data_IF_246602681248
#
_entry.id   IF_246602681248
#
_cell.length_a   1.000
_cell.length_b   1.000
_cell.length_c   1.000
_cell.angle_alpha   90.00
_cell.angle_beta   90.00
_cell.angle_gamma   90.00
#
_symmetry.space_group_name_H-M   'P 1'
#
loop_
_entity.id
_entity.type
_entity.pdbx_description
1 polymer ?
#
# COMPACT_ATOMS: atom_id res chain seq x y z
N UNK A 1 9.62 0.61 -2.04
CA UNK A 1 9.33 1.70 -1.56
C UNK A 1 10.15 2.49 -0.61
N UNK A 2 11.53 2.11 -1.53
CA UNK A 2 13.00 2.92 -1.08
C UNK A 2 13.68 3.08 -2.57
N UNK A 3 15.09 3.93 -1.72
CA UNK A 3 16.11 3.45 -3.23
C UNK A 3 16.79 2.50 -2.67
N UNK A 4 17.88 1.89 -3.58
CA UNK A 4 19.59 1.03 -3.16
C UNK A 4 20.17 1.97 -1.87
N UNK A 5 20.31 3.39 -2.61
CA UNK A 5 21.60 3.99 -2.22
C UNK A 5 21.10 4.80 -0.44
N UNK A 6 19.72 5.02 -0.72
CA UNK A 6 19.45 5.59 0.68
C UNK A 6 19.88 3.90 1.89
N UNK A 7 19.10 2.89 1.62
CA UNK A 7 19.29 2.34 2.31
C UNK A 7 20.32 1.58 2.34
N UNK A 8 21.61 1.56 1.27
CA UNK A 8 23.10 1.25 1.61
C UNK A 8 23.61 2.29 2.93
N UNK A 9 23.05 3.15 2.74
CA UNK A 9 23.62 4.87 3.71
C UNK A 9 22.90 4.29 5.07
N UNK A 10 21.81 4.14 5.06
CA UNK A 10 21.35 3.53 6.29
C UNK A 10 21.86 2.45 6.84
N UNK A 11 21.96 1.24 6.09
CA UNK A 11 22.64 -0.07 6.63
C UNK A 11 24.32 0.68 6.80
N UNK A 12 24.52 1.36 6.90
CA UNK A 12 26.11 2.15 7.16
C UNK A 12 27.36 1.52 6.37
N UNK A 13 26.58 1.16 4.86
CA UNK A 13 27.41 0.54 3.33
C UNK A 13 27.59 1.52 2.50
N UNK A 14 29.34 1.69 2.37
CA UNK A 14 29.41 2.65 1.59
C UNK A 14 28.89 2.39 -0.10
N UNK A 15 28.73 2.84 -0.93
CA UNK A 15 28.53 2.61 -2.30
C UNK A 15 29.84 1.80 -2.97
N UNK A 16 30.95 2.55 -2.75
CA UNK A 16 32.11 1.92 -3.44
C UNK A 16 32.59 0.69 -2.65
N UNK A 17 31.96 -0.09 -1.20
CA UNK A 17 32.94 -0.87 -0.94
C UNK A 17 31.76 -2.35 -1.20
N UNK A 18 30.33 -1.85 -1.45
CA UNK A 18 29.29 -3.15 -2.27
C UNK A 18 29.72 -3.63 -3.15
N UNK A 19 30.12 -4.98 -3.93
CA UNK A 19 29.72 -5.52 -4.76
C UNK A 19 29.00 -5.86 -5.38
N UNK A 20 28.32 -6.46 -6.24
CA UNK A 20 27.15 -6.77 -7.12
C UNK A 20 26.13 -7.32 -5.96
N UNK A 21 26.87 -8.93 -5.23
CA UNK A 21 25.81 -9.62 -4.81
C UNK A 21 25.53 -8.39 -3.36
N UNK A 22 25.81 -7.95 -2.63
CA UNK A 22 25.71 -7.41 -1.48
C UNK A 22 24.23 -6.23 -2.82
N UNK A 23 25.06 -5.71 -3.15
CA UNK A 23 23.47 -4.87 -4.18
C UNK A 23 22.48 -5.38 -4.64
N UNK A 24 22.35 -6.49 -5.20
CA UNK A 24 21.37 -7.20 -5.29
C UNK A 24 20.62 -8.01 -4.20
N UNK A 25 20.52 -8.63 -2.62
CA UNK A 25 20.42 -8.83 -1.79
C UNK A 25 19.92 -7.53 -0.69
N UNK A 26 20.27 -6.20 -0.97
CA UNK A 26 19.81 -5.10 -0.40
C UNK A 26 18.78 -5.11 -1.50
N UNK A 27 18.24 -4.85 -2.44
CA UNK A 27 17.37 -4.60 -3.38
C UNK A 27 15.95 -5.97 -3.07
N UNK A 28 16.80 -6.88 -3.24
CA UNK A 28 15.65 -8.17 -2.63
C UNK A 28 15.12 -7.92 -1.37
N UNK A 29 15.98 -7.57 -0.36
CA UNK A 29 15.39 -7.56 1.24
C UNK A 29 14.46 -5.66 1.14
N UNK A 30 14.48 -5.07 0.36
CA UNK A 30 13.71 -3.68 0.11
C UNK A 30 12.53 -4.46 -0.32
N UNK A 31 12.38 -5.19 -1.88
CA UNK A 31 11.44 -5.75 -2.37
C UNK A 31 10.26 -6.76 -1.95
N UNK A 32 10.85 -7.71 -0.65
CA UNK A 32 10.47 -8.18 0.52
C UNK A 32 9.75 -7.39 1.02
N UNK A 33 10.34 -6.55 1.75
CA UNK A 33 9.84 -5.82 3.19
C UNK A 33 8.56 -4.96 1.88
N UNK A 34 8.83 -4.34 0.89
CA UNK A 34 7.61 -3.43 0.38
C UNK A 34 6.26 -4.41 0.00
N UNK A 35 6.57 -5.89 -0.54
CA UNK A 35 5.80 -6.85 -0.45
C UNK A 35 4.74 -7.52 0.44
N UNK A 36 5.81 -7.39 1.55
CA UNK A 36 5.27 -7.21 2.80
C UNK A 36 4.21 -6.68 3.66
N UNK A 37 4.72 -5.17 3.23
CA UNK A 37 3.61 -4.00 3.82
C UNK A 37 2.32 -4.15 3.05
N UNK A 38 2.45 -3.91 1.85
CA UNK A 38 1.28 -4.43 0.72
C UNK A 38 0.13 -5.41 0.78
N UNK A 39 0.67 -6.38 0.99
CA UNK A 39 0.12 -7.64 1.23
C UNK A 39 -0.82 -7.47 2.88
N UNK A 40 -0.20 -7.05 4.34
CA UNK A 40 -0.34 -6.59 4.98
C UNK A 40 -1.84 -5.50 5.06
N UNK A 41 -1.77 -4.51 4.20
CA UNK A 41 -2.64 -3.29 4.20
C UNK A 41 -3.42 -3.88 3.07
N UNK A 42 -3.37 -4.56 2.17
CA UNK A 42 -4.39 -5.42 1.21
C UNK A 42 -4.52 -3.81 0.17
N UNK A 43 -3.31 -3.18 -0.37
CA UNK A 43 -3.30 -2.06 -1.23
C UNK A 43 -1.61 -2.04 -1.76
N UNK A 44 -1.42 -1.71 -2.89
CA UNK A 44 -0.40 -0.83 -3.38
C UNK A 44 -0.15 0.47 -2.92
N UNK A 45 0.94 0.69 -3.01
CA UNK A 45 1.47 2.04 -2.36
C UNK A 45 2.25 2.73 -3.33
N UNK A 46 2.29 2.31 -4.23
CA UNK A 46 3.11 2.85 -5.61
C UNK A 46 2.06 3.70 -6.56
N UNK A 47 2.25 5.08 -7.44
CA UNK A 47 1.34 5.82 -8.11
C UNK A 47 1.07 4.28 -8.78
N UNK A 48 0.06 4.41 -9.42
CA UNK A 48 -0.65 3.98 -10.73
C UNK A 48 -1.84 4.16 -11.36
N UNK A 49 -2.31 3.52 -12.45
CA UNK A 49 -3.68 3.86 -12.94
C UNK A 49 -4.44 2.56 -12.72
N UNK A 50 -5.61 2.34 -12.41
CA UNK A 50 -6.40 1.66 -12.49
C UNK A 50 -7.69 1.20 -12.41
N UNK A 51 -8.40 0.29 -12.65
CA UNK A 51 -9.71 -0.11 -14.18
C UNK A 51 -10.03 -0.87 -12.72
N UNK A 52 -11.15 -1.01 -12.10
CA UNK A 52 -11.74 -1.84 -11.07
C UNK A 52 -13.44 -1.53 -10.70
N UNK A 53 -14.20 -2.22 -10.23
CA UNK A 53 -15.54 -2.37 -11.05
C UNK A 53 -15.69 -2.86 -9.05
N UNK A 54 -16.92 -1.47 -8.52
CA UNK A 54 -17.29 -1.75 -7.29
C UNK A 54 -18.88 -1.79 -6.72
N UNK A 55 -19.03 -2.19 -5.96
CA UNK A 55 -20.52 -2.47 -5.34
C UNK A 55 -20.95 -0.95 -5.25
N UNK A 56 -21.61 -0.31 -5.59
CA UNK A 56 -22.43 0.99 -4.84
C UNK A 56 -22.76 1.07 -3.45
N UNK A 57 -22.45 1.52 -2.43
CA UNK A 57 -23.03 0.97 -1.15
C UNK A 57 -24.13 1.83 -0.89
N UNK A 58 -24.90 2.65 -1.80
CA UNK A 58 -26.52 3.04 -1.18
C UNK A 58 -26.09 4.72 -0.59
N UNK A 59 -24.63 5.05 -0.43
CA UNK A 59 -24.15 6.51 0.28
C UNK A 59 -23.83 7.27 -0.21
N UNK A 60 -23.31 8.55 -0.19
CA UNK A 60 -22.56 9.45 -0.81
C UNK A 60 -20.93 8.99 -0.85
N UNK A 61 -20.96 7.82 0.10
CA UNK A 61 -19.04 7.71 -0.01
C UNK A 61 -18.47 6.70 -0.99
N UNK A 62 -17.98 6.48 -1.79
CA UNK A 62 -17.38 5.04 -2.70
C UNK A 62 -15.96 5.23 -2.89
N UNK A 63 -15.77 4.05 -1.57
CA UNK A 63 -14.50 3.80 -1.28
C UNK A 63 -13.62 2.99 -2.08
N UNK A 64 -12.77 3.68 -2.64
CA UNK A 64 -12.13 2.92 -3.55
C UNK A 64 -10.24 2.41 -2.82
N UNK A 65 -10.41 1.03 -3.52
CA UNK A 65 -9.06 0.59 -2.97
C UNK A 65 -7.78 0.56 -3.08
N UNK A 66 -7.68 1.60 -4.15
CA UNK A 66 -6.22 2.23 -3.91
C UNK A 66 -6.61 4.02 -3.40
N UNK A 67 -5.41 4.50 -2.83
CA UNK A 67 -5.18 5.14 -2.58
C UNK A 67 -4.15 5.92 -2.27
N UNK A 68 -3.79 7.44 -2.06
CA UNK A 68 -4.34 8.74 -1.81
C UNK A 68 -4.68 8.89 -3.59
N UNK A 69 -6.37 9.20 -3.70
CA UNK A 69 -6.52 9.31 -5.16
C UNK A 69 -6.21 10.61 -5.67
N UNK A 70 -5.18 10.23 -6.88
CA UNK A 70 -4.43 11.49 -7.79
C UNK A 70 -5.69 12.09 -9.14
N UNK A 71 -6.40 10.94 -9.71
CA UNK A 71 -7.12 11.47 -10.62
C UNK A 71 -8.25 10.50 -10.86
N UNK A 72 -9.63 10.75 -11.03
CA UNK A 72 -10.38 10.05 -11.69
C UNK A 72 -10.73 10.43 -13.20
N UNK A 73 -10.26 9.03 -13.99
CA UNK A 73 -10.63 9.72 -15.64
C UNK A 73 -11.86 9.27 -15.82
N UNK A 74 -12.38 8.48 -15.32
CA UNK A 74 -13.98 8.18 -15.46
C UNK A 74 -14.56 7.41 -13.87
N UNK A 75 -15.97 7.55 -14.06
CA UNK A 75 -16.83 6.69 -13.22
C UNK A 75 -17.97 6.15 -14.43
N UNK A 76 -18.12 4.84 -15.11
CA UNK A 76 -19.02 4.16 -15.52
C UNK A 76 -19.84 3.16 -15.14
N UNK A 77 -21.36 3.52 -15.43
CA UNK A 77 -22.17 2.56 -15.09
C UNK A 77 -22.02 1.70 -16.34
N UNK A 78 -21.69 0.58 -16.12
CA UNK A 78 -21.67 -1.01 -16.87
C UNK A 78 -23.05 -2.29 -17.52
N UNK A 79 -23.66 -1.61 -16.61
CA UNK A 79 -24.87 -1.98 -16.98
C UNK A 79 -25.60 -1.10 -18.50
N UNK A 80 -25.57 -0.09 -17.97
CA UNK A 80 -26.46 0.87 -19.11
C UNK A 80 -25.42 1.32 -20.10
N UNK A 81 -24.21 1.38 -19.81
CA UNK A 81 -23.06 2.23 -20.47
C UNK A 81 -22.94 3.56 -20.39
N UNK A 82 -23.34 3.90 -19.00
CA UNK A 82 -23.21 5.45 -19.34
C UNK A 82 -22.63 5.67 -18.19
N UNK A 83 -21.36 6.54 -18.62
CA UNK A 83 -20.71 7.70 -18.01
C UNK A 83 -21.64 8.48 -16.75
N UNK A 84 -20.92 8.45 -15.65
CA UNK A 84 -21.93 9.44 -14.85
C UNK A 84 -20.70 10.91 -14.54
N UNK A 85 -21.49 11.44 -14.84
CA UNK A 85 -20.92 12.98 -15.44
C UNK A 85 -19.62 13.42 -13.73
N UNK A 86 -18.76 14.07 -14.44
CA UNK A 86 -17.26 14.09 -13.38
C UNK A 86 -18.11 15.40 -12.72
N UNK A 87 -18.41 16.31 -13.34
CA UNK A 87 -18.99 17.08 -11.60
C UNK A 87 -19.70 16.90 -10.91
N UNK A 88 -20.32 16.24 -10.93
CA UNK A 88 -21.10 15.00 -10.06
C UNK A 88 -20.57 15.06 -8.82
N UNK A 89 -18.90 13.92 -8.94
CA UNK A 89 -18.16 13.54 -7.78
C UNK A 89 -16.63 14.52 -7.99
N UNK A 90 -16.42 14.74 -6.24
CA UNK A 90 -15.66 14.53 -6.13
C UNK A 90 -14.20 14.11 -5.38
N UNK A 91 -13.25 14.31 -5.02
CA UNK A 91 -12.38 13.28 -4.10
C UNK A 91 -11.40 14.39 -3.57
N UNK A 92 -11.71 15.71 -3.40
CA UNK A 92 -11.16 17.32 -2.99
C UNK A 92 -10.60 17.19 -1.62
N UNK A 93 -11.69 17.08 -0.74
CA UNK A 93 -11.59 16.73 0.75
C UNK A 93 -11.03 14.98 1.22
N UNK A 94 -11.49 14.21 0.18
CA UNK A 94 -11.41 12.82 0.85
C UNK A 94 -10.34 11.78 0.28
N UNK A 95 -10.17 12.22 -0.54
CA UNK A 95 -8.99 11.31 -1.48
C UNK A 95 -7.90 11.04 -1.31
N UNK A 96 -7.10 11.24 -0.08
CA UNK A 96 -6.09 10.74 1.10
C UNK A 96 -6.37 9.39 1.57
N UNK A 97 -7.75 9.55 1.92
CA UNK A 97 -8.63 8.32 2.19
C UNK A 97 -8.80 7.25 1.34
N UNK A 98 -9.18 7.65 0.40
CA UNK A 98 -9.73 6.90 -0.89
C UNK A 98 -10.65 7.12 -1.02
N UNK A 99 -11.79 7.89 -0.90
CA UNK A 99 -13.21 8.08 -0.59
C UNK A 99 -13.24 9.24 -2.35
N UNK A 100 -14.71 8.57 -3.30
CA UNK A 100 -15.07 9.35 -4.25
C UNK A 100 -16.40 9.90 -3.44
N UNK A 101 -16.42 11.16 -3.06
CA UNK A 101 -17.40 11.77 -2.93
C UNK A 101 -18.85 11.93 -4.07
N UNK A 102 -20.11 12.09 -3.83
CA UNK A 102 -21.26 12.46 -4.91
C UNK A 102 -22.48 12.92 -4.37
N UNK A 103 -22.64 14.01 -3.94
CA UNK A 103 -24.28 14.67 -3.43
C UNK A 103 -25.21 13.55 -3.54
N UNK A 104 -25.57 13.19 -4.74
CA UNK A 104 -26.56 12.33 -5.27
C UNK A 104 -26.75 10.85 -4.53
N UNK A 105 -25.42 10.35 -4.19
CA UNK A 105 -25.21 9.04 -4.09
C UNK A 105 -24.90 8.39 -4.78
N UNK A 106 -24.36 7.13 -4.39
CA UNK A 106 -24.27 6.04 -5.36
C UNK A 106 -25.01 4.72 -5.27
N UNK A 107 -26.06 4.79 -6.01
CA UNK A 107 -27.35 3.81 -6.05
C UNK A 107 -27.32 2.33 -6.22
N UNK A 108 -26.83 2.30 -4.58
CA UNK A 108 -27.01 0.60 -4.69
C UNK A 108 -27.63 -0.42 -5.60
N UNK A 109 -27.30 -0.97 -5.93
CA UNK A 109 -28.02 -2.37 -7.05
C UNK A 109 -27.46 -4.07 -6.53
N UNK A 110 -28.45 -4.58 -6.28
CA UNK A 110 -28.32 -6.23 -6.33
C UNK A 110 -29.07 -6.77 -7.39
N UNK A 111 -29.10 -8.27 -7.30
CA UNK A 111 -29.55 -9.18 -7.45
C UNK A 111 -31.04 -9.60 -6.35
N UNK A 112 -31.95 -9.33 -7.01
CA UNK A 112 -33.46 -9.50 -6.50
C UNK A 112 -33.71 -10.71 -6.56
N UNK A 113 -34.47 -11.32 -5.23
CA UNK A 113 -35.00 -12.55 -4.70
C UNK A 113 -36.08 -12.80 -4.18
N UNK A 114 -36.64 -14.09 -4.43
CA UNK A 114 -38.03 -14.34 -3.47
C UNK A 114 -39.22 -13.62 -3.78
N UNK A 115 -39.99 -13.67 -2.73
CA UNK A 115 -41.56 -13.08 -2.87
C UNK A 115 -41.50 -12.06 -2.52
N UNK A 116 -40.59 -11.40 -1.59
CA UNK A 116 -40.49 -10.26 -0.99
C UNK A 116 -39.88 -8.70 -2.19
N UNK A 117 -38.61 -9.41 -3.09
CA UNK A 117 -37.99 -8.94 -3.78
C UNK A 117 -36.60 -8.34 -3.01
N UNK A 118 -36.29 -8.80 -2.25
CA UNK A 118 -34.91 -8.57 -1.22
C UNK A 118 -33.97 -8.69 -2.30
N UNK A 119 -33.06 -8.08 -1.62
CA UNK A 119 -31.81 -7.43 -2.30
C UNK A 119 -31.01 -9.30 -1.86
N UNK A 120 -30.42 -9.98 -2.63
CA UNK A 120 -29.76 -11.73 -2.52
C UNK A 120 -28.25 -10.78 -2.32
N UNK A 121 -28.22 -10.64 -3.33
CA UNK A 121 -26.30 -10.17 -3.54
C UNK A 121 -26.25 -8.78 -4.02
N UNK A 122 -24.91 -8.15 -3.98
CA UNK A 122 -24.83 -6.97 -4.29
C UNK A 122 -23.92 -6.81 -5.78
N UNK A 123 -24.28 -6.13 -6.76
CA UNK A 123 -23.89 -6.08 -7.76
C UNK A 123 -22.77 -4.96 -8.60
N UNK A 124 -21.49 -5.40 -8.83
CA UNK A 124 -20.11 -4.83 -9.16
C UNK A 124 -20.20 -3.97 -10.33
N UNK A 125 -21.57 -2.83 -10.24
CA UNK A 125 -21.76 -2.22 -11.74
C UNK A 125 -21.10 -1.18 -11.64
N UNK A 126 -20.41 -0.43 -10.60
CA UNK A 126 -19.64 0.53 -11.35
C UNK A 126 -18.57 0.78 -11.61
N UNK A 127 -18.25 0.73 -12.63
CA UNK A 127 -16.54 0.81 -13.34
C UNK A 127 -15.87 2.00 -12.90
N UNK A 128 -14.70 1.95 -12.23
CA UNK A 128 -13.81 3.11 -11.77
C UNK A 128 -12.52 3.41 -12.57
N UNK A 129 -12.02 3.91 -13.46
CA UNK A 129 -10.69 4.17 -13.98
C UNK A 129 -10.01 5.46 -13.27
N UNK A 130 -9.00 4.96 -12.40
CA UNK A 130 -8.45 6.42 -11.72
C UNK A 130 -6.84 5.91 -11.53
N UNK A 131 -6.13 7.09 -11.34
CA UNK A 131 -4.84 7.15 -10.62
C UNK A 131 -4.73 7.74 -9.38
N UNK A 132 -4.54 6.09 -8.58
CA UNK A 132 -4.14 6.45 -7.15
C UNK A 132 -2.54 5.99 -6.74
N UNK A 133 -2.05 6.55 -5.23
CA UNK A 133 -0.81 5.86 -4.91
C UNK A 133 -0.20 6.85 -4.53
N UNK A 134 0.96 7.00 -3.61
CA UNK A 134 2.43 7.76 -3.66
C UNK A 134 3.17 7.63 -4.71
N UNK A 135 3.71 8.87 -4.98
CA UNK A 135 5.05 9.19 -6.11
C UNK A 135 6.35 8.53 -4.81
N UNK A 136 6.70 6.97 -5.32
CA UNK A 136 7.68 6.29 -4.09
C UNK A 136 9.00 7.30 -4.29
N UNK A 137 9.99 6.85 -3.41
CA UNK A 137 11.41 7.81 -3.42
C UNK A 137 11.91 6.93 -4.21
N UNK A 138 11.75 6.14 -4.97
CA UNK A 138 12.44 5.96 -6.41
C UNK A 138 12.10 5.69 -7.59
N UNK A 139 10.67 6.43 -7.52
CA UNK A 139 10.11 6.83 -8.50
C UNK A 139 10.31 8.77 -8.44
N UNK A 140 10.61 9.18 -7.98
CA UNK A 140 10.73 10.84 -7.39
C UNK A 140 11.30 11.52 -8.51
N UNK A 141 10.72 12.86 -8.57
CA UNK A 141 11.72 13.41 -9.50
C UNK A 141 11.48 15.06 -9.07
N UNK A 142 12.67 16.02 -10.04
CA UNK A 142 12.35 16.89 -9.14
C UNK A 142 10.90 17.89 -9.46
N UNK A 143 10.51 17.71 -10.36
CA UNK A 143 8.94 18.09 -10.69
C UNK A 143 7.85 17.22 -9.98
N UNK A 144 7.59 16.49 -9.67
CA UNK A 144 7.18 15.11 -8.92
C UNK A 144 7.83 15.05 -7.64
N UNK A 145 8.14 15.39 -6.37
CA UNK A 145 8.96 14.73 -5.35
C UNK A 145 7.85 13.51 -4.62
N UNK A 146 9.19 12.17 -4.09
CA UNK A 146 8.09 11.38 -3.17
C UNK A 146 7.59 12.36 -2.02
N UNK A 147 6.22 11.57 -1.91
CA UNK A 147 5.11 11.54 -0.64
C UNK A 147 4.39 10.65 -0.62
N UNK A 148 5.87 9.41 -0.72
CA UNK A 148 5.30 8.31 0.74
C UNK A 148 5.57 8.84 1.84
N UNK A 149 5.00 8.55 2.81
CA UNK A 149 5.01 8.74 4.22
C UNK A 149 6.44 8.22 4.80
N UNK A 150 6.76 9.24 5.61
CA UNK A 150 8.15 8.15 6.05
C UNK A 150 8.17 7.23 7.06
N UNK A 151 7.21 7.27 7.79
CA UNK A 151 6.97 5.81 9.03
C UNK A 151 7.11 4.32 7.93
N UNK A 152 6.17 4.55 6.50
CA UNK A 152 6.35 3.29 5.87
C UNK A 152 7.24 3.11 5.06
N UNK A 153 8.24 4.42 5.17
CA UNK A 153 9.84 4.13 4.93
C UNK A 153 10.67 3.71 5.60
N UNK A 154 10.66 3.81 7.11
CA UNK A 154 11.10 3.21 8.05
C UNK A 154 11.06 2.13 7.90
N UNK A 155 9.57 1.51 8.25
CA UNK A 155 9.12 0.30 8.03
C UNK A 155 9.66 -0.83 7.80
N UNK A 156 10.30 -0.11 6.04
CA UNK A 156 10.78 -0.53 5.16
C UNK A 156 12.86 -0.95 5.29
N UNK A 157 13.34 0.05 5.96
CA UNK A 157 14.46 0.74 6.30
C UNK A 157 14.47 -0.44 7.66
N UNK A 158 13.80 -0.66 8.65
CA UNK A 158 13.39 -1.43 9.83
C UNK A 158 13.89 -3.14 9.01
N UNK A 159 12.71 -3.61 8.43
CA UNK A 159 12.89 -4.70 7.79
C UNK A 159 14.19 -5.01 7.57
N UNK A 160 14.67 -4.26 6.15
CA UNK A 160 15.73 -4.16 5.89
C UNK A 160 17.21 -4.73 6.58
N UNK A 161 16.70 -3.64 7.64
CA UNK A 161 18.27 -3.75 8.21
C UNK A 161 18.15 -5.32 9.62
N UNK A 162 17.01 -5.62 10.23
CA UNK A 162 16.61 -6.98 11.01
C UNK A 162 17.19 -7.64 9.98
N UNK A 163 17.12 -8.28 8.65
CA UNK A 163 17.06 -9.08 7.58
C UNK A 163 18.89 -8.95 6.98
N UNK A 164 19.02 -8.40 6.65
CA UNK A 164 20.61 -7.66 6.92
C UNK A 164 21.59 -8.66 7.53
N UNK A 165 20.80 -8.09 9.34
CA UNK A 165 21.79 -8.34 10.21
C UNK A 165 21.72 -9.66 10.27
N UNK A 166 20.35 -10.11 10.61
CA UNK A 166 20.54 -11.94 10.34
C UNK A 166 21.14 -12.06 9.58
N UNK A 167 21.15 -12.22 8.14
CA UNK A 167 21.90 -12.72 7.07
C UNK A 167 23.77 -12.23 7.39
N UNK A 168 24.23 -11.35 8.03
CA UNK A 168 25.63 -11.09 8.12
C UNK A 168 26.09 -11.92 9.31
N UNK A 169 25.13 -12.01 10.38
CA UNK A 169 25.92 -12.33 11.78
C UNK A 169 25.10 -14.07 11.33
N UNK A 170 24.89 -14.57 10.57
CA UNK A 170 24.97 -16.41 10.19
C UNK A 170 23.57 -16.84 11.27
N UNK A 171 22.98 -15.62 11.78
CA UNK A 171 21.70 -16.17 12.78
C UNK A 171 20.76 -16.52 12.53
N UNK A 172 20.28 -17.15 10.93
CA UNK A 172 19.32 -17.87 10.81
C UNK A 172 19.29 -19.24 11.27
N UNK A 173 18.01 -18.73 12.13
CA UNK A 173 18.17 -20.27 13.30
C UNK A 173 18.44 -20.05 15.18
N UNK A 174 19.17 -18.71 15.12
CA UNK A 174 19.67 -18.88 16.21
C UNK A 174 18.35 -17.66 17.24
N UNK A 175 17.87 -18.74 18.00
CA UNK A 175 17.25 -17.88 19.10
C UNK A 175 18.17 -16.86 20.22
N UNK A 176 19.11 -17.54 20.73
CA UNK A 176 20.31 -16.57 21.12
C UNK A 176 21.54 -16.93 21.13
N UNK A 177 22.63 -16.21 21.72
CA UNK A 177 23.64 -16.86 21.71
C UNK A 177 24.34 -16.07 23.03
N UNK A 178 25.09 -16.74 23.73
CA UNK A 178 26.11 -16.46 25.07
C UNK A 178 27.27 -16.60 24.93
N UNK A 179 28.71 -15.63 25.01
CA UNK A 179 29.36 -15.62 25.26
C UNK A 179 30.03 -14.97 26.27
N UNK A 180 30.59 -16.08 27.44
CA UNK A 180 30.70 -15.63 28.95
C UNK A 180 29.81 -15.35 29.40
N UNK A 181 29.77 -13.91 30.13
CA UNK A 181 28.60 -13.09 30.59
C UNK A 181 28.00 -12.26 29.52
N UNK A 182 27.82 -12.54 28.45
CA UNK A 182 27.18 -11.50 27.76
C UNK A 182 26.08 -12.47 26.96
N UNK A 183 24.92 -12.92 27.25
CA UNK A 183 23.85 -12.80 26.41
C UNK A 183 22.77 -11.94 25.17
N UNK A 184 22.75 -12.86 24.02
CA UNK A 184 22.22 -12.29 23.03
C UNK A 184 21.06 -12.76 22.49
N UNK A 185 19.74 -12.17 22.72
CA UNK A 185 18.18 -12.79 22.15
C UNK A 185 18.05 -11.98 21.23
N UNK A 186 17.74 -12.80 19.58
CA UNK A 186 17.46 -11.93 18.89
C UNK A 186 16.00 -11.83 18.64
N UNK A 187 15.29 -10.92 18.53
CA UNK A 187 14.11 -10.54 18.12
C UNK A 187 13.71 -11.33 16.94
N UNK A 188 13.02 -12.28 16.41
CA UNK A 188 12.69 -12.34 15.08
C UNK A 188 11.10 -12.55 14.68
N UNK A 189 10.56 -11.51 15.60
CA UNK A 189 8.99 -11.30 15.27
C UNK A 189 9.20 -9.94 14.56
N UNK A 190 8.02 -9.20 13.52
CA UNK A 190 7.66 -8.17 13.45
C UNK A 190 7.46 -7.25 14.50
N UNK A 191 8.19 -6.05 14.52
CA UNK A 191 7.85 -5.08 16.04
C UNK A 191 6.39 -4.63 16.00
N UNK A 192 5.85 -5.14 17.53
CA UNK A 192 4.52 -4.59 17.49
C UNK A 192 4.15 -2.78 16.64
N UNK A 193 5.02 -2.47 17.07
CA UNK A 193 4.99 -0.89 16.98
C UNK A 193 5.06 -1.04 15.34
N UNK A 194 5.09 -1.40 14.05
CA UNK A 194 4.94 -1.63 12.67
C UNK A 194 3.92 -2.30 12.66
N UNK A 195 3.36 -3.21 13.49
CA UNK A 195 1.69 -3.38 13.20
C UNK A 195 0.46 -2.30 13.10
N UNK A 196 1.15 -1.64 14.85
CA UNK A 196 0.09 -0.89 14.99
C UNK A 196 0.20 0.78 13.86
N UNK A 197 1.63 1.00 13.04
CA UNK A 197 1.69 1.88 12.16
C UNK A 197 1.12 1.06 10.57
N UNK A 198 1.18 0.04 10.61
CA UNK A 198 0.19 -0.17 9.59
C UNK A 198 -0.88 0.15 10.00
N UNK A 199 -1.73 -0.57 10.65
CA UNK A 199 -2.93 -0.91 11.01
C UNK A 199 -3.33 0.93 10.40
N UNK A 200 -3.00 2.26 10.66
CA UNK A 200 -3.27 3.48 9.87
C UNK A 200 -3.87 3.12 8.36
N UNK A 201 -2.53 2.24 8.15
CA UNK A 201 -2.68 2.51 6.08
C UNK A 201 -3.51 0.78 6.25
N UNK A 202 -4.22 0.53 6.93
CA UNK A 202 -5.15 -0.98 6.64
C UNK A 202 -6.91 -0.02 6.30
N UNK A 203 -7.29 -1.05 5.76
CA UNK A 203 -8.73 -0.77 5.49
C UNK A 203 -9.48 -1.99 6.69
N UNK A 204 -10.40 -1.64 7.54
CA UNK A 204 -11.24 -2.36 8.82
C UNK A 204 -12.42 -2.77 7.59
#
# INVERSE_FOLDING_TARGET
MTTLEDTMERLGIPPEAADTAVKNNIIRLINSASAWIETITGRKFGKATYTHRYVAPGTQELVLTQYPIRAVEYVRDTEHGVSIDPSSYDFTMTGDVGVLYRDEGWVFRGYIGGLANDYTAPRRYLEVKFTAGYVLPKDATEDEPSDLPEDIVAIVWGIAEQEFSILRNGAQGLAAFSISDVSWTFDKEPRASWMETLAHYMRW
#
